data_IF_974545622036
#
_entry.id   IF_974545622036
#
_cell.length_a   1.000
_cell.length_b   1.000
_cell.length_c   1.000
_cell.angle_alpha   90.00
_cell.angle_beta   90.00
_cell.angle_gamma   90.00
#
_symmetry.space_group_name_H-M   'P 1'
#
loop_
_entity.id
_entity.type
_entity.pdbx_description
1 polymer ?
#
# COMPACT_ATOMS: atom_id res chain seq x y z
N UNK A 1 31.90 -18.59 -2.72
CA UNK A 1 31.05 -17.67 -2.06
C UNK A 1 30.45 -16.96 -3.02
N UNK A 2 29.51 -17.38 -2.87
CA UNK A 2 28.17 -16.46 -3.62
C UNK A 2 28.20 -15.41 -3.58
N UNK A 3 28.08 -14.48 -4.84
CA UNK A 3 27.72 -13.31 -4.10
C UNK A 3 26.36 -12.68 -4.39
N UNK A 4 25.81 -12.31 -3.08
CA UNK A 4 24.65 -12.00 -2.67
C UNK A 4 24.50 -10.04 -2.30
N UNK A 5 23.82 -9.68 -3.10
CA UNK A 5 24.10 -8.01 -2.86
C UNK A 5 22.27 -7.51 -2.96
N UNK A 6 22.13 -6.96 -1.91
CA UNK A 6 20.39 -6.93 -1.41
C UNK A 6 20.01 -5.34 -1.29
N UNK A 7 19.45 -4.92 -1.87
CA UNK A 7 19.42 -3.19 -1.59
C UNK A 7 17.74 -2.84 -1.78
N UNK A 8 16.76 -2.46 -0.58
CA UNK A 8 16.00 -2.23 -0.44
C UNK A 8 15.73 -0.44 -0.37
N UNK A 9 14.97 -0.30 -1.87
CA UNK A 9 14.63 1.28 -1.69
C UNK A 9 13.38 1.69 -1.22
N UNK A 10 13.30 2.49 -0.03
CA UNK A 10 12.23 2.85 0.42
C UNK A 10 11.82 3.92 -0.44
N UNK A 11 10.48 4.54 -0.47
CA UNK A 11 10.11 5.66 -1.10
C UNK A 11 9.40 6.58 0.41
N UNK A 12 9.46 7.62 -0.26
CA UNK A 12 8.85 8.77 0.64
C UNK A 12 7.24 8.20 0.75
N UNK A 13 6.77 8.00 1.81
CA UNK A 13 4.89 8.55 2.00
C UNK A 13 4.55 9.79 0.78
N UNK A 14 3.91 9.83 0.33
CA UNK A 14 3.39 10.58 -0.78
C UNK A 14 2.20 11.15 0.23
N UNK A 15 2.23 12.54 -0.81
CA UNK A 15 0.90 13.54 -0.19
C UNK A 15 -0.79 12.44 -0.43
N UNK A 16 -0.71 11.63 -1.32
CA UNK A 16 -1.40 11.09 -1.65
C UNK A 16 -2.16 9.84 -0.17
N UNK A 17 -1.06 9.24 0.28
CA UNK A 17 -0.58 8.50 1.21
C UNK A 17 -1.43 8.85 2.90
N UNK A 18 -0.72 10.37 2.96
CA UNK A 18 -1.27 11.09 4.30
C UNK A 18 -2.54 11.12 3.80
N UNK A 19 -2.83 12.20 2.98
CA UNK A 19 -4.31 12.27 2.76
C UNK A 19 -5.45 10.96 2.91
N UNK A 20 -5.30 9.96 2.30
CA UNK A 20 -6.07 8.96 2.22
C UNK A 20 -5.89 7.90 4.01
N UNK A 21 -5.40 8.36 4.60
CA UNK A 21 -4.97 7.68 6.00
C UNK A 21 -5.56 8.82 6.92
N UNK A 22 -5.84 10.30 6.36
CA UNK A 22 -6.54 10.92 7.58
C UNK A 22 -7.57 10.96 7.16
N UNK A 23 -8.34 11.18 6.15
CA UNK A 23 -9.65 10.55 5.41
C UNK A 23 -10.00 8.97 5.78
N UNK A 24 -9.18 8.31 6.01
CA UNK A 24 -9.84 7.01 6.48
C UNK A 24 -10.12 6.86 8.27
N UNK A 25 -9.56 7.41 8.79
CA UNK A 25 -9.75 8.07 10.32
C UNK A 25 -10.84 8.72 10.48
N UNK A 26 -10.85 9.74 9.95
CA UNK A 26 -12.23 11.29 9.62
C UNK A 26 -13.22 10.47 9.67
N UNK A 27 -13.52 9.18 8.73
CA UNK A 27 -14.25 8.48 8.39
C UNK A 27 -15.17 7.12 9.19
N UNK A 28 -14.20 6.51 9.63
CA UNK A 28 -13.99 5.67 11.08
C UNK A 28 -14.47 6.64 11.85
N UNK A 29 -13.78 7.17 12.54
CA UNK A 29 -14.21 7.64 13.65
C UNK A 29 -15.68 8.53 13.75
N UNK A 30 -15.93 9.06 12.41
CA UNK A 30 -17.45 9.70 12.09
C UNK A 30 -18.16 8.89 12.17
N UNK A 31 -18.07 7.66 11.33
CA UNK A 31 -18.59 6.49 10.98
C UNK A 31 -19.29 6.11 12.60
N UNK A 32 -18.11 5.50 13.56
CA UNK A 32 -18.62 4.94 14.85
C UNK A 32 -19.29 6.21 15.82
N UNK A 33 -18.98 7.14 15.85
CA UNK A 33 -20.01 8.10 16.49
C UNK A 33 -20.91 8.09 15.66
N UNK A 34 -21.91 7.85 14.50
CA UNK A 34 -22.83 8.56 13.74
C UNK A 34 -23.54 6.72 14.24
N UNK A 35 -23.04 5.70 14.33
CA UNK A 35 -23.72 4.40 14.60
C UNK A 35 -24.15 4.25 16.02
N UNK A 36 -23.41 5.10 17.04
CA UNK A 36 -23.59 5.17 18.67
C UNK A 36 -24.85 6.28 18.81
N UNK A 37 -24.60 7.54 17.86
CA UNK A 37 -25.92 8.09 18.16
C UNK A 37 -27.11 7.66 17.73
N UNK A 38 -27.05 6.82 16.45
CA UNK A 38 -27.86 5.82 15.57
C UNK A 38 -28.87 4.64 16.75
N UNK A 39 -27.88 4.38 17.81
CA UNK A 39 -28.20 3.07 18.33
C UNK A 39 -28.98 3.90 19.77
N UNK A 40 -28.54 4.88 20.44
CA UNK A 40 -29.50 5.67 21.27
C UNK A 40 -30.98 6.69 20.64
N UNK A 41 -30.74 6.77 19.51
CA UNK A 41 -32.42 7.93 18.83
C UNK A 41 -33.25 6.44 18.59
N UNK A 42 -32.60 5.44 18.26
CA UNK A 42 -33.22 4.25 17.53
C UNK A 42 -33.47 4.44 16.16
N UNK A 43 -32.93 5.17 15.38
CA UNK A 43 -33.25 5.88 14.55
C UNK A 43 -32.30 4.96 12.99
N UNK A 44 -33.49 4.10 12.51
CA UNK A 44 -32.60 3.12 11.46
C UNK A 44 -32.18 3.70 10.22
N UNK A 45 -32.86 4.68 9.97
CA UNK A 45 -31.72 6.05 8.89
C UNK A 45 -30.60 6.02 9.29
N UNK A 46 -30.11 6.58 10.27
CA UNK A 46 -28.73 7.11 11.22
C UNK A 46 -27.94 5.81 10.77
N UNK A 47 -28.38 4.54 11.40
CA UNK A 47 -27.87 3.51 11.36
C UNK A 47 -27.44 3.01 10.18
N UNK A 48 -28.70 2.69 8.59
CA UNK A 48 -28.02 2.65 7.35
C UNK A 48 -26.61 3.36 7.19
N UNK A 49 -26.82 4.82 7.07
CA UNK A 49 -25.93 5.89 6.89
C UNK A 49 -24.65 5.75 7.31
N UNK A 50 -24.66 5.23 8.95
CA UNK A 50 -23.41 5.06 9.28
C UNK A 50 -22.51 3.83 8.58
N UNK A 51 -23.65 3.07 8.71
CA UNK A 51 -22.60 1.37 8.23
C UNK A 51 -22.27 2.22 6.29
N UNK A 52 -22.61 2.68 5.61
CA UNK A 52 -21.85 3.21 4.67
C UNK A 52 -21.16 3.84 4.52
N UNK A 53 -20.81 4.94 5.34
CA UNK A 53 -19.74 5.67 6.01
C UNK A 53 -18.41 4.54 6.72
N UNK A 54 -18.85 3.83 7.44
CA UNK A 54 -18.02 2.76 7.89
C UNK A 54 -17.19 1.91 6.54
N UNK A 55 -17.80 1.49 5.63
CA UNK A 55 -17.82 0.91 4.49
C UNK A 55 -16.64 2.12 3.18
N UNK A 56 -17.06 3.08 3.56
CA UNK A 56 -16.39 3.85 2.79
C UNK A 56 -14.84 4.03 3.21
N UNK A 57 -14.86 4.06 4.69
CA UNK A 57 -13.10 4.16 5.58
C UNK A 57 -13.01 2.71 5.11
N UNK A 58 -13.23 1.43 5.32
CA UNK A 58 -11.90 0.40 4.14
C UNK A 58 -12.11 0.82 3.19
N UNK A 59 -12.67 1.36 2.22
CA UNK A 59 -12.20 2.24 0.71
C UNK A 59 -10.84 2.40 1.00
N UNK A 60 -11.34 3.84 1.37
CA UNK A 60 -10.14 4.64 2.03
C UNK A 60 -8.86 3.58 2.05
N UNK A 61 -8.96 2.75 3.38
CA UNK A 61 -7.77 1.78 3.51
C UNK A 61 -7.29 1.04 2.63
N UNK A 62 -7.94 1.09 2.00
CA UNK A 62 -7.57 -0.11 0.33
C UNK A 62 -6.67 0.40 -0.24
N UNK A 63 -7.23 1.91 -0.96
CA UNK A 63 -6.42 2.85 -1.47
C UNK A 63 -5.38 3.48 -0.66
N UNK A 64 -4.74 3.63 0.35
CA UNK A 64 -4.08 4.06 0.90
C UNK A 64 -3.12 2.73 1.14
N UNK A 65 -3.22 1.39 0.85
CA UNK A 65 -2.25 0.51 1.41
C UNK A 65 -1.53 0.23 0.03
N UNK A 66 -2.66 0.37 -1.15
CA UNK A 66 -2.03 0.39 -2.95
C UNK A 66 -1.05 1.59 -3.04
N UNK A 67 -0.88 2.48 -2.21
CA UNK A 67 -0.20 4.05 -2.76
C UNK A 67 1.16 4.09 -2.21
N UNK A 68 1.16 3.00 -0.97
CA UNK A 68 2.72 3.02 -0.67
C UNK A 68 3.74 1.91 -1.02
N UNK A 69 4.49 1.96 -1.85
CA UNK A 69 5.55 0.84 -2.64
C UNK A 69 6.86 1.13 -2.45
N UNK A 70 7.33 0.12 -1.92
CA UNK A 70 9.10 -0.04 -1.33
C UNK A 70 9.43 -1.48 -3.15
N UNK A 71 10.81 -0.77 -3.49
CA UNK A 71 11.48 -1.82 -4.28
C UNK A 71 12.27 -2.51 -3.41
N UNK A 72 12.67 -3.63 -3.60
CA UNK A 72 13.88 -4.36 -3.22
C UNK A 72 14.41 -4.80 -4.74
N UNK A 73 15.68 -5.26 -4.42
CA UNK A 73 16.46 -5.14 -5.43
C UNK A 73 17.53 -6.39 -4.96
N UNK A 74 17.45 -7.46 -5.39
CA UNK A 74 18.16 -8.90 -5.13
C UNK A 74 19.47 -9.19 -6.16
N UNK A 75 20.01 -9.22 -6.05
CA UNK A 75 21.34 -9.64 -6.70
C UNK A 75 21.97 -10.88 -6.55
N UNK A 76 21.56 -12.07 -7.06
CA UNK A 76 22.61 -13.65 -6.75
C UNK A 76 22.83 -14.18 -7.68
N UNK A 77 24.14 -14.06 -7.92
CA UNK A 77 25.13 -15.03 -8.57
C UNK A 77 24.47 -14.97 -10.50
N UNK A 78 24.50 -14.03 -10.83
CA UNK A 78 24.30 -13.40 -11.95
C UNK A 78 22.08 -13.19 -12.31
N UNK A 79 21.88 -13.45 -11.44
CA UNK A 79 20.16 -13.32 -11.48
C UNK A 79 19.72 -12.03 -10.59
N UNK A 80 18.77 -11.20 -11.31
CA UNK A 80 18.39 -10.05 -10.90
C UNK A 80 17.33 -10.21 -10.74
N UNK A 81 16.57 -9.86 -9.37
CA UNK A 81 15.17 -10.01 -9.12
C UNK A 81 14.95 -9.01 -8.47
N UNK A 82 13.70 -8.51 -9.23
CA UNK A 82 13.30 -7.20 -8.83
C UNK A 82 11.91 -7.40 -7.90
N UNK A 83 11.57 -6.89 -6.81
CA UNK A 83 9.97 -7.06 -5.72
C UNK A 83 9.88 -5.50 -5.57
N UNK A 84 8.63 -5.87 -5.63
CA UNK A 84 7.85 -4.72 -5.07
C UNK A 84 7.09 -5.02 -3.95
N UNK A 85 6.88 -3.70 -2.77
CA UNK A 85 6.47 -4.23 -1.42
C UNK A 85 5.46 -3.36 -1.18
N UNK A 86 4.42 -3.45 -1.15
CA UNK A 86 2.83 -2.53 -0.97
C UNK A 86 3.02 -2.36 0.35
N UNK A 87 3.07 -1.00 0.88
CA UNK A 87 2.57 -0.54 2.80
C UNK A 87 2.72 -1.74 3.59
N UNK A 88 4.57 -2.41 3.33
CA UNK A 88 5.31 -3.18 3.75
C UNK A 88 4.53 -4.60 4.26
N UNK A 89 3.52 -4.92 3.73
CA UNK A 89 2.62 -5.95 3.55
C UNK A 89 2.55 -6.81 2.69
N UNK A 90 2.71 -6.12 1.28
CA UNK A 90 2.27 -7.79 1.05
C UNK A 90 3.54 -7.27 -0.43
N UNK A 91 4.20 -8.21 -1.08
CA UNK A 91 5.49 -8.43 -1.37
C UNK A 91 4.74 -9.18 -3.11
N UNK A 92 5.27 -8.30 -4.04
CA UNK A 92 5.24 -9.09 -5.47
C UNK A 92 6.09 -8.94 -6.41
N UNK A 93 6.64 -10.16 -7.29
CA UNK A 93 8.07 -10.09 -7.74
C UNK A 93 7.70 -9.64 -9.14
N UNK A 94 7.88 -8.23 -9.53
CA UNK A 94 8.11 -7.63 -11.26
C UNK A 94 8.73 -7.97 -12.59
N UNK A 95 9.90 -8.92 -11.76
CA UNK A 95 11.22 -8.75 -12.38
C UNK A 95 11.74 -9.89 -11.77
N UNK A 96 12.21 -10.88 -12.57
CA UNK A 96 12.74 -12.37 -12.13
C UNK A 96 13.90 -12.80 -13.49
N UNK A 97 14.79 -12.76 -13.75
CA UNK A 97 15.68 -13.01 -14.95
C UNK A 97 17.35 -12.60 -14.95
N UNK A 98 18.09 -14.06 -15.11
CA UNK A 98 19.87 -13.98 -15.77
C UNK A 98 19.68 -12.65 -16.58
N UNK A 99 21.03 -12.01 -15.72
CA UNK A 99 21.95 -10.83 -16.41
C UNK A 99 22.03 -10.99 -17.56
N UNK A 100 22.69 -12.06 -17.73
CA UNK A 100 23.29 -12.58 -19.29
C UNK A 100 22.26 -12.10 -20.45
N UNK A 101 20.98 -12.25 -19.92
CA UNK A 101 20.03 -12.36 -20.99
C UNK A 101 19.23 -11.08 -21.20
N UNK A 102 19.86 -9.76 -20.45
CA UNK A 102 20.12 -8.46 -21.14
C UNK A 102 21.20 -8.16 -22.33
N UNK A 103 20.45 -7.23 -23.34
CA UNK A 103 20.61 -7.09 -24.38
C UNK A 103 22.07 -6.01 -24.08
N UNK A 104 21.34 -4.66 -23.14
CA UNK A 104 21.77 -4.23 -23.25
C UNK A 104 21.90 -3.21 -21.35
N UNK A 105 23.31 -3.37 -21.02
CA UNK A 105 23.75 -3.02 -19.70
C UNK A 105 23.44 -1.09 -20.04
N UNK A 106 22.94 -0.41 -20.00
CA UNK A 106 23.35 0.77 -20.48
C UNK A 106 23.78 1.98 -20.20
N UNK A 107 25.30 2.19 -21.09
CA UNK A 107 25.93 3.27 -20.52
C UNK A 107 25.45 4.56 -20.83
N UNK A 108 26.24 5.41 -19.53
CA UNK A 108 25.79 6.77 -18.76
C UNK A 108 25.54 7.19 -20.30
N UNK A 109 24.27 8.21 -20.51
CA UNK A 109 24.19 9.60 -21.11
C UNK A 109 24.53 10.51 -20.00
#
# INVERSE_FOLDING_TARGET
MDRFYEQLLTTKKSLKYTTLNILNWIFLIGGLLYFFLATISFNVGLTIFSIIIIALSFLFKYFRNNSYKEYEYTFTNGNLVIDIIYNMNKRRTLFDEDVKNFEAFGKKS
#
